data_IF_872471320784
#
_entry.id   IF_872471320784
#
_cell.length_a   1.000
_cell.length_b   1.000
_cell.length_c   1.000
_cell.angle_alpha   90.00
_cell.angle_beta   90.00
_cell.angle_gamma   90.00
#
_symmetry.space_group_name_H-M   'P 1'
#
loop_
_entity.id
_entity.type
_entity.pdbx_description
1 polymer ?
#
# COMPACT_ATOMS: atom_id res chain seq x y z
N UNK A 1 -28.22 -9.65 -11.85
CA UNK A 1 -27.12 -10.65 -11.41
C UNK A 1 -25.70 -10.53 -11.85
N UNK A 2 -24.76 -9.82 -11.32
CA UNK A 2 -23.35 -10.28 -11.83
C UNK A 2 -23.22 -11.00 -11.74
N UNK A 3 -22.16 -11.72 -12.83
CA UNK A 3 -21.69 -13.07 -12.88
C UNK A 3 -20.03 -12.97 -12.13
N UNK A 4 -19.77 -12.08 -11.48
CA UNK A 4 -18.44 -12.06 -10.99
C UNK A 4 -18.48 -11.07 -9.32
N UNK A 5 -18.08 -10.88 -8.59
CA UNK A 5 -17.51 -9.85 -7.79
C UNK A 5 -15.52 -9.47 -7.57
N UNK A 6 -15.29 -8.68 -7.49
CA UNK A 6 -14.30 -8.20 -7.02
C UNK A 6 -14.26 -7.29 -5.65
N UNK A 7 -13.98 -7.83 -4.26
CA UNK A 7 -12.88 -6.71 -3.57
C UNK A 7 -12.16 -6.25 -3.43
N UNK A 8 -12.01 -4.78 -2.86
CA UNK A 8 -11.15 -4.14 -2.71
C UNK A 8 -11.09 -3.99 -1.24
N UNK A 9 -9.82 -3.94 -0.68
CA UNK A 9 -9.51 -3.47 0.84
C UNK A 9 -8.27 -2.05 0.69
N UNK A 10 -9.10 -1.22 1.45
CA UNK A 10 -7.96 -0.12 1.77
C UNK A 10 -7.96 0.55 3.13
N UNK A 11 -7.13 1.23 3.24
CA UNK A 11 -7.25 2.35 4.64
C UNK A 11 -8.48 2.60 5.05
N UNK A 12 -8.76 3.71 5.85
CA UNK A 12 -9.84 4.49 6.13
C UNK A 12 -9.18 5.86 5.35
N UNK A 13 -10.46 6.92 5.36
CA UNK A 13 -9.91 8.46 4.80
C UNK A 13 -8.85 8.65 5.50
N UNK A 14 -8.55 8.42 6.99
CA UNK A 14 -7.67 8.99 7.78
C UNK A 14 -6.29 8.84 7.62
N UNK A 15 -6.47 7.23 6.97
CA UNK A 15 -4.96 6.31 6.86
C UNK A 15 -4.47 6.75 5.08
N UNK A 16 -5.56 6.81 4.74
CA UNK A 16 -4.54 6.45 2.71
C UNK A 16 -6.16 7.01 2.51
N UNK A 17 -6.70 8.38 2.30
CA UNK A 17 -7.82 9.05 1.27
C UNK A 17 -7.55 8.54 0.22
N UNK A 18 -6.72 8.90 -0.85
CA UNK A 18 -6.60 8.64 -1.56
C UNK A 18 -7.00 7.27 -2.35
N UNK A 19 -6.51 5.80 -1.74
CA UNK A 19 -6.89 4.48 -1.97
C UNK A 19 -8.31 4.47 -1.93
N UNK A 20 -8.84 5.02 -0.76
CA UNK A 20 -10.07 4.61 -0.59
C UNK A 20 -11.01 5.63 -1.36
N UNK A 21 -11.07 7.02 -1.64
CA UNK A 21 -11.52 7.48 -2.50
C UNK A 21 -11.28 6.96 -4.01
N UNK A 22 -10.32 6.13 -4.43
CA UNK A 22 -10.20 5.18 -5.49
C UNK A 22 -11.03 3.91 -5.76
N UNK A 23 -10.77 3.55 -4.50
CA UNK A 23 -12.02 2.22 -4.57
C UNK A 23 -13.58 2.54 -4.43
N UNK A 24 -14.01 3.42 -3.45
CA UNK A 24 -15.19 4.24 -3.89
C UNK A 24 -15.76 4.23 -5.65
N UNK A 25 -14.56 5.82 -6.19
CA UNK A 25 -15.15 5.63 -7.43
C UNK A 25 -15.35 4.80 -8.37
N UNK A 26 -14.26 3.43 -8.21
CA UNK A 26 -14.33 2.06 -8.94
C UNK A 26 -15.73 1.55 -8.83
N UNK A 27 -16.13 1.15 -7.43
CA UNK A 27 -17.26 1.38 -6.61
C UNK A 27 -18.54 1.50 -7.54
N UNK A 28 -18.51 3.21 -7.79
CA UNK A 28 -19.65 3.61 -8.23
C UNK A 28 -19.79 3.73 -9.75
N UNK A 29 -18.60 3.43 -10.36
CA UNK A 29 -18.63 3.03 -11.88
C UNK A 29 -19.37 1.29 -12.19
N UNK A 30 -18.96 0.61 -11.43
CA UNK A 30 -19.50 -0.65 -11.73
C UNK A 30 -20.94 -1.44 -10.91
N UNK A 31 -21.08 -0.20 -9.91
CA UNK A 31 -21.62 -0.75 -8.76
C UNK A 31 -21.70 -1.94 -7.89
N UNK A 32 -22.50 -1.53 -6.65
CA UNK A 32 -22.02 -2.15 -5.49
C UNK A 32 -22.13 -4.05 -5.30
N UNK A 33 -23.11 -3.81 -6.58
CA UNK A 33 -23.39 -5.79 -6.34
C UNK A 33 -21.92 -6.47 -6.90
N UNK A 34 -21.59 -5.34 -7.34
CA UNK A 34 -19.96 -5.71 -8.29
C UNK A 34 -19.43 -5.87 -7.25
N UNK A 35 -18.59 -4.91 -7.28
CA UNK A 35 -17.44 -4.10 -5.98
C UNK A 35 -17.90 -4.04 -4.90
N UNK A 36 -17.22 -4.73 -3.61
CA UNK A 36 -17.24 -5.19 -2.51
C UNK A 36 -15.83 -4.15 -1.47
N UNK A 37 -16.53 -3.17 -1.03
CA UNK A 37 -14.96 -2.61 -0.31
C UNK A 37 -15.21 -2.86 0.96
N UNK A 38 -13.89 -3.16 1.80
CA UNK A 38 -13.61 -3.34 3.00
C UNK A 38 -12.67 -2.17 3.46
N UNK A 39 -12.44 -2.28 4.90
CA UNK A 39 -11.20 -1.28 5.70
C UNK A 39 -10.65 -2.12 6.65
N UNK A 40 -9.11 -1.71 6.75
CA UNK A 40 -8.38 -2.60 7.64
C UNK A 40 -8.48 -1.64 8.51
N UNK A 41 -8.40 -1.82 9.84
CA UNK A 41 -8.16 -0.88 11.23
C UNK A 41 -7.19 0.17 11.01
N UNK A 42 -7.13 1.45 11.32
CA UNK A 42 -6.45 2.56 11.58
C UNK A 42 -5.06 2.00 12.29
N UNK A 43 -5.51 0.95 13.39
CA UNK A 43 -4.05 1.21 14.24
C UNK A 43 -3.47 -0.56 13.55
N UNK A 44 -3.16 -0.85 12.42
CA UNK A 44 -2.99 -2.12 11.98
C UNK A 44 -2.21 -2.75 12.11
N UNK A 45 -0.90 -1.91 13.03
CA UNK A 45 0.20 -2.75 13.36
C UNK A 45 -0.01 -3.35 14.61
N UNK A 46 -1.48 -3.02 15.50
CA UNK A 46 -1.97 -3.62 16.62
C UNK A 46 -2.51 -4.90 16.36
N UNK A 47 -3.44 -4.28 15.21
CA UNK A 47 -4.82 -5.42 14.89
C UNK A 47 -4.85 -6.20 13.62
N UNK A 48 -3.43 -6.56 13.73
CA UNK A 48 -3.04 -7.94 12.66
C UNK A 48 -4.25 -8.69 12.09
N UNK A 49 -4.77 -9.09 13.17
CA UNK A 49 -5.89 -10.23 13.26
C UNK A 49 -7.22 -9.89 12.78
N UNK A 50 -7.54 -8.09 12.54
CA UNK A 50 -8.68 -7.48 12.36
C UNK A 50 -8.51 -7.57 10.90
N UNK A 51 -7.34 -7.33 10.48
CA UNK A 51 -6.91 -6.83 8.99
C UNK A 51 -7.27 -8.18 7.98
N UNK A 52 -6.30 -9.64 8.87
CA UNK A 52 -6.83 -10.66 8.27
C UNK A 52 -7.98 -11.04 8.26
N UNK A 53 -9.13 -10.61 9.07
CA UNK A 53 -10.76 -11.12 8.83
C UNK A 53 -11.25 -10.31 7.76
N UNK A 54 -10.95 -9.21 7.58
CA UNK A 54 -11.58 -8.25 6.85
C UNK A 54 -11.45 -8.75 5.45
N UNK A 55 -10.23 -8.91 5.15
CA UNK A 55 -9.77 -9.81 3.64
C UNK A 55 -10.49 -11.11 3.68
N UNK A 56 -9.88 -12.14 4.72
CA UNK A 56 -10.74 -12.96 4.29
C UNK A 56 -12.02 -13.38 4.02
N UNK A 57 -12.91 -12.34 5.21
CA UNK A 57 -14.39 -12.25 4.86
C UNK A 57 -15.04 -12.38 3.46
N UNK A 58 -14.87 -11.85 2.67
CA UNK A 58 -14.70 -10.77 1.54
C UNK A 58 -14.80 -12.38 0.49
N UNK A 59 -13.92 -13.39 0.62
CA UNK A 59 -13.92 -14.68 -0.02
C UNK A 59 -15.18 -15.70 0.25
N UNK A 60 -15.67 -15.44 1.15
CA UNK A 60 -17.10 -16.13 1.51
C UNK A 60 -18.01 -16.19 0.44
N UNK A 61 -18.19 -14.72 0.06
CA UNK A 61 -19.18 -15.07 -1.39
C UNK A 61 -18.71 -15.49 -2.60
N UNK A 62 -19.35 -16.88 -2.98
CA UNK A 62 -19.44 -17.54 -4.22
C UNK A 62 -18.71 -17.16 -5.10
N UNK A 63 -19.38 -15.31 -5.77
CA UNK A 63 -19.10 -14.85 -6.56
C UNK A 63 -17.37 -13.97 -6.78
N UNK A 64 -17.35 -14.37 -5.24
CA UNK A 64 -15.93 -13.37 -5.57
C UNK A 64 -14.35 -14.46 -6.20
N UNK A 65 -14.17 -13.19 -7.38
CA UNK A 65 -13.05 -13.65 -7.85
C UNK A 65 -11.75 -12.98 -8.00
N UNK A 66 -11.78 -11.67 -7.35
CA UNK A 66 -10.44 -11.17 -7.28
C UNK A 66 -10.68 -10.07 -5.64
N UNK A 67 -9.61 -10.51 -5.23
CA UNK A 67 -9.46 -9.45 -4.26
C UNK A 67 -8.10 -8.76 -3.99
N UNK A 68 -8.45 -7.20 -3.46
CA UNK A 68 -6.98 -6.59 -4.20
C UNK A 68 -7.10 -5.83 -2.49
N UNK A 69 -5.88 -6.03 -1.91
CA UNK A 69 -5.60 -5.27 -0.97
C UNK A 69 -4.40 -3.76 -1.27
N UNK A 70 -4.67 -2.72 -0.92
CA UNK A 70 -4.13 -1.58 -1.18
C UNK A 70 -4.33 -0.47 0.17
N UNK A 71 -3.04 -0.21 0.58
CA UNK A 71 -2.14 -0.80 0.62
C UNK A 71 -2.00 -2.03 1.24
N UNK A 72 -0.90 -3.02 0.65
CA UNK A 72 -1.21 -4.66 1.37
C UNK A 72 -0.42 -3.85 2.70
N UNK A 73 -0.99 -3.84 4.06
CA UNK A 73 -0.24 -3.82 5.32
C UNK A 73 -0.32 -5.29 6.26
N UNK A 74 0.63 -5.34 7.30
CA UNK A 74 0.52 -6.34 8.22
C UNK A 74 -0.36 -7.32 7.99
N UNK A 75 -0.87 -8.26 8.05
CA UNK A 75 -1.68 -9.78 7.78
C UNK A 75 -1.82 -10.16 6.79
N UNK A 76 -1.71 -9.30 5.42
CA UNK A 76 -2.05 -9.39 3.78
C UNK A 76 -1.74 -10.92 3.72
N UNK A 77 -0.65 -11.09 3.67
CA UNK A 77 0.50 -12.38 3.14
C UNK A 77 -0.04 -13.69 3.96
N UNK A 78 -0.46 -13.65 5.66
CA UNK A 78 -1.18 -14.35 5.78
C UNK A 78 -3.25 -14.79 5.28
N UNK A 79 -3.99 -13.42 5.23
CA UNK A 79 -5.24 -13.40 4.81
C UNK A 79 -5.22 -14.13 3.46
N UNK A 80 -4.11 -13.94 2.34
CA UNK A 80 -4.27 -14.35 1.10
C UNK A 80 -3.70 -16.23 1.11
N UNK A 81 -2.87 -16.53 1.90
CA UNK A 81 -2.36 -17.76 2.70
C UNK A 81 -3.77 -18.46 2.85
N UNK A 82 -4.24 -18.13 4.10
CA UNK A 82 -5.82 -18.76 4.19
C UNK A 82 -7.43 -18.67 3.18
N UNK A 83 -6.83 -17.67 2.36
CA UNK A 83 -7.96 -17.21 0.89
C UNK A 83 -7.40 -18.53 0.13
N UNK A 84 -6.32 -18.60 -0.48
CA UNK A 84 -5.85 -19.73 -0.94
C UNK A 84 -6.24 -21.45 -0.59
N UNK A 85 -6.24 -21.42 0.58
CA UNK A 85 -6.25 -22.95 1.19
C UNK A 85 -7.79 -23.35 0.77
N UNK A 86 -8.60 -22.74 0.74
CA UNK A 86 -9.96 -22.53 0.48
C UNK A 86 -10.87 -22.51 -0.94
N UNK A 87 -10.24 -21.05 -1.20
CA UNK A 87 -10.32 -20.36 -2.66
C UNK A 87 -9.20 -20.14 -3.66
N UNK A 88 -8.71 -21.47 -3.73
CA UNK A 88 -7.85 -20.89 -4.79
C UNK A 88 -8.09 -20.72 -6.32
N UNK A 89 -9.26 -20.17 -5.87
CA UNK A 89 -9.86 -19.72 -7.86
C UNK A 89 -9.87 -17.74 -7.55
N UNK A 90 -9.87 -17.47 -6.13
CA UNK A 90 -9.62 -16.05 -6.17
C UNK A 90 -8.28 -15.82 -6.76
N UNK A 91 -8.51 -14.55 -7.35
CA UNK A 91 -7.00 -14.17 -7.30
C UNK A 91 -6.37 -12.83 -6.15
N UNK A 92 -5.47 -13.11 -5.88
CA UNK A 92 -4.92 -12.27 -5.17
C UNK A 92 -4.29 -11.88 -5.30
N UNK A 93 -4.77 -9.75 -5.50
CA UNK A 93 -3.45 -8.85 -5.64
C UNK A 93 -3.21 -8.03 -4.49
N UNK A 94 -1.90 -7.84 -4.30
CA UNK A 94 -1.27 -7.16 -3.02
C UNK A 94 -1.13 -5.71 -3.75
N UNK A 95 -1.61 -4.24 -3.40
CA UNK A 95 -1.01 -3.12 -4.37
C UNK A 95 0.15 -2.31 -3.02
N UNK A 96 0.88 -2.23 -3.65
CA UNK A 96 1.87 -1.23 -2.31
C UNK A 96 2.01 -1.93 -1.51
N UNK A 97 3.13 -3.21 -1.47
CA UNK A 97 3.33 -3.90 -0.38
C UNK A 97 4.05 -3.25 0.87
N UNK A 98 3.61 -3.55 1.59
CA UNK A 98 4.08 -3.14 3.17
C UNK A 98 4.38 -4.49 4.40
N UNK A 99 4.67 -5.14 3.81
CA UNK A 99 4.91 -6.44 4.24
C UNK A 99 6.88 -6.97 3.14
N UNK A 100 7.02 -7.96 3.91
CA UNK A 100 8.30 -8.49 2.84
C UNK A 100 7.84 -9.18 1.62
N UNK A 101 8.69 -8.28 0.72
CA UNK A 101 8.45 -8.98 -0.56
C UNK A 101 8.67 -10.34 -1.16
N UNK A 102 9.10 -10.67 -0.85
CA UNK A 102 9.36 -12.20 -1.22
C UNK A 102 8.22 -12.95 -0.47
N UNK A 103 7.81 -12.56 0.97
CA UNK A 103 6.79 -13.34 1.53
C UNK A 103 5.54 -12.99 0.60
N UNK A 104 5.19 -11.81 0.86
CA UNK A 104 3.82 -11.65 0.31
C UNK A 104 3.68 -12.24 -1.57
N UNK A 105 4.81 -12.12 -1.99
CA UNK A 105 5.04 -12.23 -3.47
C UNK A 105 4.93 -14.47 -3.36
N UNK A 106 4.81 -14.75 -2.49
CA UNK A 106 4.74 -16.12 -2.41
C UNK A 106 2.90 -16.40 -2.20
N UNK A 107 2.55 -15.58 -1.68
CA UNK A 107 0.78 -15.51 -1.43
C UNK A 107 -0.26 -14.98 -2.29
N UNK A 108 0.95 -14.22 -3.16
CA UNK A 108 -0.36 -12.98 -3.92
C UNK A 108 -0.06 -13.25 -5.27
N UNK A 109 -1.22 -13.20 -6.12
CA UNK A 109 -1.00 -13.69 -7.53
C UNK A 109 -0.39 -12.48 -8.48
N UNK A 110 -0.46 -11.28 -7.68
CA UNK A 110 0.15 -10.18 -8.47
C UNK A 110 0.38 -9.49 -7.45
N UNK A 111 2.07 -8.94 -7.10
CA UNK A 111 2.38 -7.41 -6.66
C UNK A 111 2.51 -6.23 -7.59
N UNK A 112 1.95 -5.19 -7.10
CA UNK A 112 2.29 -4.25 -7.71
C UNK A 112 2.42 -2.83 -6.78
N UNK A 113 3.57 -2.49 -7.02
CA UNK A 113 4.46 -0.86 -6.91
C UNK A 113 4.50 -0.04 -7.14
N UNK A 114 4.66 1.05 -6.79
CA UNK A 114 4.99 2.28 -7.16
C UNK A 114 6.52 2.49 -7.31
N UNK A 115 7.19 3.23 -8.54
CA UNK A 115 8.63 3.19 -8.43
C UNK A 115 8.70 4.00 -7.38
N UNK A 116 8.82 3.99 -6.17
CA UNK A 116 9.09 4.73 -5.06
C UNK A 116 11.28 5.03 -5.51
N UNK A 117 11.88 3.98 -5.73
CA UNK A 117 13.25 4.17 -5.62
C UNK A 117 13.32 5.85 -7.00
N UNK A 118 13.19 5.25 -8.06
CA UNK A 118 12.84 6.39 -9.11
C UNK A 118 12.06 7.62 -8.86
N UNK A 119 11.53 7.87 -8.10
CA UNK A 119 10.44 8.69 -7.74
C UNK A 119 10.97 9.94 -6.72
N UNK A 120 12.25 9.34 -6.10
CA UNK A 120 13.23 10.07 -4.80
C UNK A 120 13.92 10.90 -5.64
N UNK A 121 14.70 10.37 -6.77
CA UNK A 121 15.35 11.54 -7.73
C UNK A 121 14.90 12.46 -8.59
N UNK A 122 13.56 11.85 -8.69
CA UNK A 122 12.84 12.71 -9.84
C UNK A 122 12.15 14.20 -8.65
N UNK A 123 12.05 13.80 -7.42
CA UNK A 123 11.50 14.70 -6.57
C UNK A 123 12.99 16.06 -5.79
N UNK A 124 14.02 15.39 -6.40
CA UNK A 124 15.06 16.25 -5.99
C UNK A 124 15.54 16.75 -7.19
N UNK A 125 15.43 16.42 -8.34
CA UNK A 125 15.66 17.18 -9.56
C UNK A 125 14.46 18.09 -9.90
N UNK A 126 13.30 17.94 -9.56
CA UNK A 126 12.08 19.00 -9.76
C UNK A 126 12.45 19.88 -8.75
N UNK A 127 12.77 19.80 -7.36
CA UNK A 127 13.25 21.04 -6.49
C UNK A 127 14.36 21.27 -6.84
N UNK A 128 15.34 20.80 -7.71
CA UNK A 128 16.30 21.92 -7.42
C UNK A 128 16.04 22.59 -9.37
N UNK A 129 15.44 22.02 -10.31
CA UNK A 129 14.53 22.88 -11.46
C UNK A 129 14.01 24.32 -10.46
N UNK A 130 13.23 24.17 -9.60
CA UNK A 130 12.66 25.16 -8.88
C UNK A 130 13.23 25.90 -8.42
N UNK A 131 14.58 25.78 -8.16
CA UNK A 131 15.70 26.57 -7.95
C UNK A 131 16.17 26.41 -6.07
N UNK A 132 15.44 25.13 -5.71
CA UNK A 132 15.51 25.02 -4.64
C UNK A 132 17.25 24.59 -4.00
N UNK A 133 17.55 25.22 -2.88
CA UNK A 133 19.20 24.74 -2.54
C UNK A 133 19.29 23.53 -1.63
N UNK A 134 17.97 23.46 -0.61
CA UNK A 134 17.32 22.81 0.56
C UNK A 134 16.74 22.22 0.19
N UNK A 135 16.64 20.56 0.72
CA UNK A 135 15.31 19.87 0.68
C UNK A 135 15.65 18.88 1.90
N UNK A 136 13.93 19.36 2.61
CA UNK A 136 13.98 17.99 3.92
C UNK A 136 13.45 17.50 3.97
N UNK A 137 13.73 16.12 4.10
CA UNK A 137 12.65 14.81 4.04
C UNK A 137 12.49 14.61 5.83
N UNK A 138 11.18 14.65 6.11
CA UNK A 138 10.44 14.07 7.12
C UNK A 138 9.65 13.24 7.20
N UNK A 139 10.16 12.32 8.00
CA UNK A 139 9.87 11.03 7.85
C UNK A 139 9.59 9.99 9.65
N UNK A 140 9.09 8.98 9.68
CA UNK A 140 9.53 8.20 11.03
C UNK A 140 9.98 7.00 11.15
N UNK A 141 10.61 6.13 12.26
CA UNK A 141 10.99 4.96 12.22
C UNK A 141 10.77 3.96 11.79
N UNK A 142 9.45 3.87 12.21
CA UNK A 142 8.31 2.75 11.31
C UNK A 142 8.66 2.63 9.79
N UNK A 143 8.27 4.02 8.98
CA UNK A 143 8.36 3.98 7.56
C UNK A 143 9.55 3.79 7.01
N UNK A 144 10.83 4.14 7.78
CA UNK A 144 11.84 4.45 7.98
C UNK A 144 13.04 2.37 7.17
N UNK A 145 12.43 1.93 8.40
CA UNK A 145 12.51 0.32 7.96
C UNK A 145 11.91 -0.14 7.08
N UNK A 146 11.26 0.10 5.85
CA UNK A 146 10.57 -0.45 4.93
C UNK A 146 11.75 -0.29 4.20
N UNK A 147 12.23 -1.00 3.04
CA UNK A 147 13.37 -1.23 2.32
C UNK A 147 13.43 -0.25 1.54
N UNK A 148 12.09 -0.49 0.44
CA UNK A 148 11.72 0.85 -0.26
C UNK A 148 11.67 2.10 -0.15
N UNK A 149 11.02 2.19 1.43
CA UNK A 149 11.42 3.86 1.92
C UNK A 149 12.59 3.94 2.07
N UNK A 150 13.81 3.14 2.67
CA UNK A 150 15.07 3.76 3.02
C UNK A 150 15.78 3.73 1.60
N UNK A 151 16.09 2.87 0.70
CA UNK A 151 16.35 3.24 -0.79
C UNK A 151 16.03 4.38 -1.17
N UNK A 152 14.56 4.74 -0.88
CA UNK A 152 14.35 5.84 -1.93
C UNK A 152 15.12 7.07 -0.88
N UNK A 153 15.22 7.30 0.24
CA UNK A 153 15.64 7.98 0.52
C UNK A 153 17.41 8.56 0.81
N UNK A 154 18.21 7.35 0.49
CA UNK A 154 19.52 6.91 -0.18
C UNK A 154 19.15 7.78 -1.65
N UNK A 155 18.45 7.67 -1.61
CA UNK A 155 18.70 7.92 -3.59
C UNK A 155 18.05 9.55 -3.48
N UNK A 156 17.36 9.90 -2.75
CA UNK A 156 17.14 11.79 -2.43
C UNK A 156 18.59 12.03 -1.80
N UNK A 157 18.99 11.64 -1.08
CA UNK A 157 20.48 12.02 -0.39
C UNK A 157 21.36 12.09 -1.72
N UNK A 158 21.69 11.19 -2.37
CA UNK A 158 22.52 10.99 -3.57
C UNK A 158 22.23 12.26 -4.46
N UNK A 159 21.19 12.01 -4.89
CA UNK A 159 20.90 12.72 -5.75
C UNK A 159 20.87 15.04 -5.02
N UNK A 160 20.60 14.86 -4.14
CA UNK A 160 20.79 16.18 -3.44
C UNK A 160 22.61 16.40 -3.67
N UNK A 161 23.28 15.47 -3.27
CA UNK A 161 25.05 15.79 -3.67
C UNK A 161 25.22 16.16 -5.12
N UNK A 162 24.66 15.34 -6.28
CA UNK A 162 24.45 15.55 -7.29
C UNK A 162 23.91 16.98 -7.62
N UNK A 163 23.11 17.53 -7.37
CA UNK A 163 22.97 18.40 -7.51
C UNK A 163 23.26 20.38 -6.74
N UNK A 164 24.07 19.92 -5.74
CA UNK A 164 24.91 20.55 -4.51
C UNK A 164 23.87 21.46 -4.19
N UNK A 165 22.65 20.54 -3.59
CA UNK A 165 21.81 20.97 -2.86
C UNK A 165 21.58 19.89 -1.36
N UNK A 166 21.62 21.00 -0.12
CA UNK A 166 21.77 20.23 0.97
C UNK A 166 20.26 19.54 1.39
N UNK A 167 20.60 18.14 2.02
CA UNK A 167 19.53 17.02 2.42
C UNK A 167 19.78 17.35 3.78
N UNK A 168 18.56 17.29 4.66
CA UNK A 168 17.67 17.58 5.76
C UNK A 168 16.92 16.03 6.29
N UNK A 169 17.56 15.49 7.19
CA UNK A 169 16.34 14.25 7.38
C UNK A 169 15.98 15.00 8.93
N UNK A 170 15.22 14.98 8.74
CA UNK A 170 13.63 15.12 10.12
C UNK A 170 13.11 14.19 10.88
N UNK A 171 12.73 14.19 11.62
CA UNK A 171 12.16 12.55 12.72
C UNK A 171 10.74 13.03 13.56
N UNK A 172 9.65 12.94 12.47
CA UNK A 172 7.90 12.80 12.94
C UNK A 172 7.86 11.77 14.09
N UNK A 173 6.56 11.87 15.12
CA UNK A 173 6.09 10.95 15.62
C UNK A 173 5.36 10.29 14.02
N UNK A 174 4.98 8.88 14.67
CA UNK A 174 4.66 7.84 13.90
C UNK A 174 2.96 8.20 13.95
N UNK A 175 2.12 8.23 13.55
CA UNK A 175 0.72 8.65 13.38
C UNK A 175 0.18 7.46 13.22
N UNK A 176 0.78 6.30 13.38
CA UNK A 176 -0.38 5.17 14.00
C UNK A 176 -0.03 4.41 15.90
N UNK A 177 0.84 5.71 16.12
CA UNK A 177 0.97 5.39 17.45
C UNK A 177 0.00 6.55 18.54
#
# INVERSE_FOLDING_TARGET
TVPYKIGIVTGSVSQSEDDRRGAEAFQAMYGEEMVKLAIYPDNFTEETETTIQSIVNLSADPLMKAIIVNQSVPGTTEAFRKIKETRPDIICIAGEAHEDLPEIGSAADLVTNNDFVSRGYLIIRTAHELGCDTFVHISFPRHMSYETMSRRVAIMKAACEEFGMKFVLETAPDPTS
#
